data_IF_836757732769
#
_entry.id   IF_836757732769
#
_cell.length_a   1.000
_cell.length_b   1.000
_cell.length_c   1.000
_cell.angle_alpha   90.00
_cell.angle_beta   90.00
_cell.angle_gamma   90.00
#
_symmetry.space_group_name_H-M   'P 1'
#
loop_
_entity.id
_entity.type
_entity.pdbx_description
1 polymer ?
#
# COMPACT_ATOMS: atom_id res chain seq x y z
N UNK A 1 -6.76 0.18 4.28
CA UNK A 1 -5.89 1.17 5.23
C UNK A 1 -7.42 2.18 4.74
N UNK A 2 -7.34 2.65 6.09
CA UNK A 2 -8.34 3.61 6.52
C UNK A 2 -7.72 4.96 7.20
N UNK A 3 -8.76 6.39 6.92
CA UNK A 3 -8.11 7.56 7.58
C UNK A 3 -7.71 7.88 6.51
N UNK A 4 -7.98 9.72 7.24
CA UNK A 4 -7.83 11.30 5.83
C UNK A 4 -6.46 11.56 5.40
N UNK A 5 -6.05 11.54 4.36
CA UNK A 5 -4.87 11.99 3.73
C UNK A 5 -4.99 13.16 2.56
N UNK A 6 -3.85 13.86 2.83
CA UNK A 6 -3.74 15.03 1.68
C UNK A 6 -2.51 14.49 1.14
N UNK A 7 -3.16 14.73 -0.16
CA UNK A 7 -1.77 14.47 -1.57
C UNK A 7 -2.38 16.02 -2.74
N UNK A 8 -1.22 16.62 -2.00
CA UNK A 8 -1.36 17.71 -3.61
C UNK A 8 -2.53 18.78 -2.90
N UNK A 9 -3.04 19.33 -1.72
CA UNK A 9 -4.43 19.82 -1.60
C UNK A 9 -5.58 19.26 -1.15
N UNK A 10 -5.21 17.99 -1.99
CA UNK A 10 -7.15 17.13 -1.71
C UNK A 10 -6.83 16.12 -1.00
N UNK A 11 -7.75 15.75 -0.20
CA UNK A 11 -8.11 14.86 0.62
C UNK A 11 -8.75 13.70 0.46
N UNK A 12 -8.21 12.94 0.90
CA UNK A 12 -8.74 11.11 0.73
C UNK A 12 -8.71 10.08 1.90
N UNK A 13 -9.45 9.30 1.54
CA UNK A 13 -9.97 8.31 2.53
C UNK A 13 -10.26 8.64 4.04
N UNK A 14 -11.38 9.38 3.08
CA UNK A 14 -12.86 9.96 4.15
C UNK A 14 -13.82 9.05 4.51
N UNK A 15 -13.83 7.77 5.06
CA UNK A 15 -14.65 6.85 5.30
C UNK A 15 -16.43 7.37 5.20
N UNK A 16 -16.42 8.29 5.74
CA UNK A 16 -17.85 8.90 6.27
C UNK A 16 -18.06 9.80 4.95
N UNK A 17 -17.27 10.45 4.35
CA UNK A 17 -17.72 10.98 3.19
C UNK A 17 -17.84 9.45 1.91
N UNK A 18 -18.08 8.98 2.46
CA UNK A 18 -18.67 7.29 1.42
C UNK A 18 -17.33 6.84 0.85
N UNK A 19 -16.22 7.25 0.77
CA UNK A 19 -15.01 6.33 0.38
C UNK A 19 -14.51 5.02 1.24
N UNK A 20 -14.71 4.08 0.33
CA UNK A 20 -14.15 3.19 0.69
C UNK A 20 -13.27 2.52 1.02
N UNK A 21 -12.94 1.36 2.20
CA UNK A 21 -12.20 1.03 2.62
C UNK A 21 -11.29 0.13 2.24
N UNK A 22 -10.10 -0.17 1.25
CA UNK A 22 -9.27 -1.54 0.49
C UNK A 22 -9.45 -2.59 1.08
N UNK A 23 -10.00 -3.63 0.66
CA UNK A 23 -9.81 -4.86 1.64
C UNK A 23 -8.74 -5.71 1.73
N UNK A 24 -8.18 -5.80 2.72
CA UNK A 24 -6.66 -6.82 2.89
C UNK A 24 -6.65 -7.80 1.60
N UNK A 25 -5.61 -7.42 0.68
CA UNK A 25 -5.64 -8.97 0.03
C UNK A 25 -4.86 -10.23 0.15
N UNK A 26 -4.12 -10.05 1.54
CA UNK A 26 -2.59 -10.92 2.19
C UNK A 26 -3.37 -12.33 2.26
N UNK A 27 -4.65 -12.41 2.85
CA UNK A 27 -5.02 -13.76 2.71
C UNK A 27 -5.16 -14.51 1.89
N UNK A 28 -5.31 -13.84 0.83
CA UNK A 28 -6.19 -14.20 -0.23
C UNK A 28 -5.22 -14.50 -1.80
N UNK A 29 -4.55 -13.95 -1.69
CA UNK A 29 -3.44 -13.87 -3.16
C UNK A 29 -1.59 -14.49 -2.33
N UNK A 30 -1.43 -15.27 -2.95
CA UNK A 30 0.07 -15.82 -2.89
C UNK A 30 1.01 -14.70 -3.32
N UNK A 31 2.19 -14.86 -2.66
CA UNK A 31 3.33 -13.77 -3.08
C UNK A 31 3.63 -13.55 -4.14
N UNK A 32 3.82 -14.42 -5.13
CA UNK A 32 3.69 -14.34 -6.64
C UNK A 32 2.64 -13.38 -7.36
N UNK A 33 1.56 -13.67 -6.82
CA UNK A 33 0.27 -12.94 -7.49
C UNK A 33 0.69 -11.77 -6.91
N UNK A 34 0.97 -11.32 -5.89
CA UNK A 34 1.02 -10.37 -5.24
C UNK A 34 2.25 -9.13 -5.97
N UNK A 35 3.16 -10.17 -5.73
CA UNK A 35 4.29 -9.31 -6.58
C UNK A 35 4.03 -8.87 -8.43
N UNK A 36 3.33 -10.09 -9.00
CA UNK A 36 3.06 -9.39 -10.18
C UNK A 36 2.48 -8.26 -10.20
N UNK A 37 0.92 -8.09 -10.00
CA UNK A 37 0.18 -6.95 -9.73
C UNK A 37 0.76 -5.83 -9.35
N UNK A 38 1.79 -5.50 -7.99
CA UNK A 38 2.37 -4.68 -8.11
C UNK A 38 3.42 -4.12 -8.91
N UNK A 39 3.84 -5.41 -9.72
CA UNK A 39 5.01 -4.99 -10.86
C UNK A 39 4.13 -4.64 -11.97
N UNK A 40 2.97 -5.01 -12.56
CA UNK A 40 2.26 -4.51 -13.60
C UNK A 40 2.04 -2.80 -13.12
N UNK A 41 1.77 -2.36 -11.88
CA UNK A 41 1.12 -1.15 -11.40
C UNK A 41 2.36 -0.48 -11.68
N UNK A 42 3.63 -0.75 -10.59
CA UNK A 42 4.74 -0.11 -11.12
C UNK A 42 5.28 0.09 -12.48
N UNK A 43 4.89 -0.46 -13.35
CA UNK A 43 5.38 -0.40 -15.05
C UNK A 43 4.16 0.10 -15.94
N UNK A 44 2.94 0.30 -15.33
CA UNK A 44 1.65 1.06 -16.21
C UNK A 44 1.65 2.34 -16.04
N UNK A 45 0.94 2.98 -17.05
CA UNK A 45 0.53 4.58 -16.58
C UNK A 45 1.51 5.30 -16.43
N UNK A 46 2.75 5.34 -16.99
CA UNK A 46 3.98 6.21 -17.35
C UNK A 46 4.36 5.64 -15.88
N UNK A 47 4.62 4.75 -15.12
CA UNK A 47 5.45 4.34 -14.16
C UNK A 47 6.32 4.04 -14.64
N UNK A 48 7.64 4.29 -13.76
CA UNK A 48 8.96 3.59 -14.44
C UNK A 48 9.81 2.88 -13.05
N UNK A 49 8.98 2.42 -12.73
CA UNK A 49 10.06 2.00 -11.14
C UNK A 49 10.27 -0.12 -11.42
N UNK A 50 11.48 -0.15 -10.92
CA UNK A 50 11.86 -1.61 -10.63
C UNK A 50 10.42 -2.54 -10.25
N UNK A 51 10.90 -3.77 -10.75
CA UNK A 51 9.53 -4.69 -10.73
C UNK A 51 9.86 -5.48 -8.95
N UNK A 52 8.84 -5.68 -8.44
CA UNK A 52 8.75 -6.05 -7.29
C UNK A 52 8.60 -7.63 -6.87
N UNK A 53 9.57 -8.08 -6.08
CA UNK A 53 10.03 -9.92 -6.07
C UNK A 53 9.18 -10.42 -5.42
N UNK A 54 8.30 -11.63 -5.41
CA UNK A 54 7.95 -12.44 -4.57
C UNK A 54 8.79 -12.63 -2.61
N UNK A 55 10.14 -12.31 -3.14
CA UNK A 55 10.94 -12.43 -1.80
C UNK A 55 10.58 -11.19 -1.20
N UNK A 56 10.27 -10.22 -1.99
CA UNK A 56 10.09 -8.70 -1.43
C UNK A 56 8.73 -8.81 -0.62
N UNK A 57 8.14 -9.52 -1.53
CA UNK A 57 6.58 -9.36 -0.56
C UNK A 57 6.56 -9.98 0.70
N UNK A 58 6.90 -11.17 0.49
CA UNK A 58 7.39 -12.18 1.84
C UNK A 58 7.54 -11.59 2.91
N UNK A 59 9.14 -10.77 2.88
CA UNK A 59 9.23 -10.12 3.87
C UNK A 59 8.44 -9.54 4.80
N UNK A 60 7.65 -8.28 3.66
CA UNK A 60 6.58 -7.75 4.02
C UNK A 60 5.76 -8.38 5.14
N UNK A 61 4.81 -9.48 4.42
CA UNK A 61 4.22 -10.29 5.05
C UNK A 61 4.38 -10.83 6.28
N UNK A 62 5.65 -11.60 6.30
CA UNK A 62 6.65 -11.62 7.56
C UNK A 62 6.33 -10.98 8.75
N UNK A 63 6.74 -9.96 8.11
CA UNK A 63 7.05 -8.34 9.32
C UNK A 63 5.68 -8.11 9.86
N UNK A 64 4.31 -8.64 9.28
CA UNK A 64 3.04 -8.14 9.31
C UNK A 64 2.16 -9.31 9.94
N UNK A 65 2.92 -10.24 9.80
CA UNK A 65 1.65 -11.43 10.50
C UNK A 65 0.91 -11.22 12.17
N UNK A 66 1.25 -10.68 12.86
CA UNK A 66 0.82 -10.41 14.30
C UNK A 66 -0.54 -8.91 13.73
N UNK A 67 -0.85 -8.32 12.61
CA UNK A 67 -1.28 -7.11 12.55
C UNK A 67 -2.89 -7.28 11.80
N UNK A 68 -3.66 -7.34 12.75
CA UNK A 68 -4.83 -7.73 12.57
C UNK A 68 -5.92 -6.55 12.00
N UNK A 69 -5.34 -5.26 12.14
CA UNK A 69 -5.89 -3.67 12.07
C UNK A 69 -5.41 -3.31 10.39
N UNK A 70 -5.99 -2.83 9.90
CA UNK A 70 -5.82 -1.81 8.52
C UNK A 70 -4.81 -0.82 9.08
N UNK A 71 -3.97 -0.38 8.55
CA UNK A 71 -2.48 0.94 8.42
C UNK A 71 -3.97 1.91 8.50
N UNK A 72 -3.45 3.09 9.33
CA UNK A 72 -3.34 4.68 9.16
C UNK A 72 -2.49 5.33 8.42
N UNK A 73 -2.67 6.39 7.86
CA UNK A 73 -1.88 7.28 7.11
C UNK A 73 -0.71 7.47 8.12
N UNK A 74 -1.08 8.12 9.08
CA UNK A 74 0.11 8.17 10.20
C UNK A 74 0.68 7.25 10.73
N UNK A 75 0.20 6.04 10.82
CA UNK A 75 1.53 5.05 11.19
C UNK A 75 2.18 4.65 9.64
N UNK A 76 1.64 4.59 8.46
CA UNK A 76 2.63 4.05 7.62
C UNK A 76 3.52 5.51 7.36
N UNK A 77 3.16 6.47 7.03
CA UNK A 77 4.34 7.73 7.17
C UNK A 77 5.12 7.56 8.34
N UNK A 78 5.11 7.25 9.65
CA UNK A 78 5.93 7.23 10.69
C UNK A 78 7.11 5.75 10.52
N UNK A 79 5.95 4.59 9.79
CA UNK A 79 7.24 3.60 9.04
C UNK A 79 7.99 3.80 8.12
N UNK A 80 7.37 4.49 7.25
CA UNK A 80 7.76 5.10 5.78
C UNK A 80 7.49 6.37 5.45
N UNK A 81 8.41 7.39 5.99
CA UNK A 81 8.70 8.80 5.52
C UNK A 81 8.55 8.65 4.08
N UNK A 82 7.42 9.91 3.58
CA UNK A 82 8.26 10.39 1.89
C UNK A 82 9.44 10.97 2.07
N UNK A 83 9.84 10.29 0.93
CA UNK A 83 11.47 11.30 0.52
C UNK A 83 10.98 12.71 0.04
N UNK A 84 12.03 13.26 0.80
CA UNK A 84 11.90 14.65 0.98
C UNK A 84 11.50 15.49 -0.48
N UNK A 85 10.65 16.02 -1.18
CA UNK A 85 10.51 16.47 -1.90
C UNK A 85 11.31 15.70 -3.71
N UNK A 86 9.78 15.29 -4.24
CA UNK A 86 10.11 15.66 -5.88
C UNK A 86 8.97 15.92 -6.47
#
# INVERSE_FOLDING_TARGET
>A
MYGKMTMHGKQYGDVAAGQAAMTPLGQMLKDEEIAGVLTYVRQSWGNNLPPVSAAQVKKVRDANKARTSMYTPEEILKEHPFPAGK
#
